data_IF_251698761443
#
_entry.id   IF_251698761443
#
_cell.length_a   1.000
_cell.length_b   1.000
_cell.length_c   1.000
_cell.angle_alpha   90.00
_cell.angle_beta   90.00
_cell.angle_gamma   90.00
#
_symmetry.space_group_name_H-M   'P 1'
#
loop_
_entity.id
_entity.type
_entity.pdbx_description
1 polymer ?
#
# COMPACT_ATOMS: atom_id res chain seq x y z
N UNK A 1 13.28 25.31 37.09
CA UNK A 1 12.49 25.01 36.02
C UNK A 1 12.32 24.69 34.79
N UNK A 2 11.55 23.41 34.54
CA UNK A 2 12.22 22.51 32.97
C UNK A 2 10.24 22.96 33.02
N UNK A 3 10.98 23.94 31.64
CA UNK A 3 9.12 24.02 31.11
C UNK A 3 9.06 22.62 30.17
N UNK A 4 8.26 21.86 30.49
CA UNK A 4 7.84 20.79 29.41
C UNK A 4 6.70 21.27 28.84
N UNK A 5 7.18 21.34 27.40
CA UNK A 5 5.78 21.85 26.56
C UNK A 5 5.27 20.51 26.43
N UNK A 6 4.41 20.20 26.88
CA UNK A 6 3.66 19.32 26.53
C UNK A 6 3.35 19.55 25.17
N UNK A 7 3.28 18.43 24.25
CA UNK A 7 3.20 18.41 22.99
C UNK A 7 2.04 18.03 23.13
N UNK A 8 0.76 18.72 22.60
CA UNK A 8 -0.85 18.51 22.51
C UNK A 8 -0.79 17.19 21.61
N UNK A 9 -1.05 16.27 21.79
CA UNK A 9 -1.48 15.01 21.76
C UNK A 9 -2.45 14.97 20.89
N UNK A 10 -2.58 14.91 19.55
CA UNK A 10 -3.63 14.64 18.37
C UNK A 10 -3.88 13.13 18.72
N UNK A 11 -5.44 13.17 19.01
CA UNK A 11 -6.01 12.06 19.57
C UNK A 11 -7.53 12.10 18.30
N UNK A 12 -7.81 10.70 18.46
CA UNK A 12 -8.68 10.61 17.79
C UNK A 12 -10.46 10.95 18.25
N UNK A 13 -10.85 12.09 17.40
CA UNK A 13 -12.70 12.61 18.33
C UNK A 13 -13.31 11.38 17.65
N UNK A 14 -14.33 10.49 18.54
CA UNK A 14 -15.69 10.03 17.75
C UNK A 14 -16.42 11.00 17.55
N UNK A 15 -16.64 11.30 16.41
CA UNK A 15 -18.20 12.08 15.87
C UNK A 15 -19.33 11.54 16.90
N UNK A 16 -20.56 12.27 16.86
CA UNK A 16 -21.48 12.35 17.52
C UNK A 16 -22.05 11.21 17.38
N UNK A 17 -23.11 10.57 18.44
CA UNK A 17 -23.77 9.82 18.38
C UNK A 17 -24.17 8.73 17.21
N UNK A 18 -25.11 9.57 16.92
CA UNK A 18 -26.05 9.07 15.38
C UNK A 18 -25.12 9.57 14.10
N UNK A 19 -24.40 9.96 14.25
CA UNK A 19 -23.31 9.89 13.10
C UNK A 19 -22.39 8.30 13.02
N UNK A 20 -21.90 8.11 14.09
CA UNK A 20 -21.63 6.63 14.80
C UNK A 20 -22.26 5.87 13.92
N UNK A 21 -23.58 5.66 14.56
CA UNK A 21 -25.05 4.77 13.75
C UNK A 21 -24.94 4.24 12.46
N UNK A 22 -24.65 5.98 11.67
CA UNK A 22 -24.66 6.13 11.06
C UNK A 22 -23.64 5.53 9.71
N UNK A 23 -22.59 5.87 10.19
CA UNK A 23 -21.45 5.33 10.08
C UNK A 23 -21.59 3.72 10.17
N UNK A 24 -21.75 3.25 10.80
CA UNK A 24 -21.73 1.61 11.69
C UNK A 24 -22.75 1.25 10.31
N UNK A 25 -24.07 1.42 9.93
CA UNK A 25 -25.13 1.45 9.52
C UNK A 25 -24.74 1.58 7.67
N UNK A 26 -23.47 1.90 7.21
CA UNK A 26 -23.37 2.72 6.26
C UNK A 26 -21.90 1.88 5.84
N UNK A 27 -21.06 1.57 6.76
CA UNK A 27 -20.05 0.12 6.10
C UNK A 27 -20.18 -0.89 6.46
N UNK A 28 -20.93 -1.62 7.31
CA UNK A 28 -21.67 -2.76 7.39
C UNK A 28 -22.22 -3.28 5.49
N UNK A 29 -23.33 -2.01 5.75
CA UNK A 29 -23.90 -2.00 4.06
C UNK A 29 -23.24 -2.12 2.87
N UNK A 30 -22.05 -1.39 3.01
CA UNK A 30 -20.95 -1.39 1.77
C UNK A 30 -20.62 -3.11 2.33
N UNK A 31 -19.63 -3.63 2.89
CA UNK A 31 -19.26 -4.96 2.74
C UNK A 31 -20.37 -5.73 3.11
N UNK A 32 -21.90 -5.75 3.09
CA UNK A 32 -22.26 -6.94 2.51
C UNK A 32 -22.25 -6.91 1.03
N UNK A 33 -22.58 -5.85 0.34
CA UNK A 33 -22.72 -5.59 -0.73
C UNK A 33 -21.68 -6.16 -1.43
N UNK A 34 -20.66 -5.50 -1.34
CA UNK A 34 -19.06 -6.17 -1.82
C UNK A 34 -18.84 -7.74 -2.06
N UNK A 35 -19.19 -8.07 -0.55
CA UNK A 35 -19.43 -9.43 -0.29
C UNK A 35 -20.63 -10.25 -1.45
N UNK A 36 -21.59 -9.76 -1.23
CA UNK A 36 -21.98 -10.60 -2.31
C UNK A 36 -21.97 -10.40 -3.35
N UNK A 37 -21.14 -9.54 -4.09
CA UNK A 37 -20.56 -9.08 -5.33
C UNK A 37 -19.44 -10.45 -6.48
N UNK A 38 -18.57 -10.18 -4.99
CA UNK A 38 -17.65 -11.37 -4.82
C UNK A 38 -18.11 -12.55 -4.98
N UNK A 39 -18.83 -12.98 -3.94
CA UNK A 39 -19.46 -14.54 -3.77
C UNK A 39 -20.24 -14.86 -5.28
N UNK A 40 -20.96 -13.83 -6.07
CA UNK A 40 -21.79 -13.94 -7.00
C UNK A 40 -20.59 -14.01 -8.45
N UNK A 41 -19.60 -13.41 -8.39
CA UNK A 41 -18.52 -13.35 -9.39
C UNK A 41 -17.63 -14.87 -8.89
N UNK A 42 -17.60 -15.26 -8.03
CA UNK A 42 -16.79 -16.52 -7.85
C UNK A 42 -17.44 -17.86 -8.98
N UNK A 43 -18.43 -17.46 -9.40
CA UNK A 43 -19.41 -18.51 -9.83
C UNK A 43 -18.81 -18.49 -11.76
N UNK A 44 -18.53 -17.44 -12.38
CA UNK A 44 -17.57 -17.19 -13.39
C UNK A 44 -16.32 -16.56 -13.73
N UNK A 45 -15.57 -16.94 -12.96
CA UNK A 45 -14.28 -16.70 -12.59
C UNK A 45 -13.13 -17.97 -13.38
N UNK A 46 -12.27 -17.46 -14.04
CA UNK A 46 -11.82 -17.98 -15.16
C UNK A 46 -10.44 -18.30 -14.00
N UNK A 47 -9.61 -19.19 -14.62
CA UNK A 47 -7.96 -19.62 -13.50
C UNK A 47 -7.08 -18.67 -13.95
N UNK A 48 -7.01 -17.95 -15.00
CA UNK A 48 -5.91 -17.42 -15.65
C UNK A 48 -4.78 -16.61 -14.34
N UNK A 49 -5.64 -15.94 -13.54
CA UNK A 49 -5.44 -15.28 -11.88
C UNK A 49 -5.30 -15.86 -11.10
N UNK A 50 -5.80 -17.10 -10.86
CA UNK A 50 -5.70 -17.99 -9.35
C UNK A 50 -4.36 -17.70 -8.94
N UNK A 51 -4.25 -18.16 -7.59
CA UNK A 51 -3.33 -18.37 -6.68
C UNK A 51 -3.33 -19.87 -6.87
N UNK A 52 -2.14 -20.59 -6.63
CA UNK A 52 -1.40 -21.88 -6.83
C UNK A 52 -2.39 -22.76 -5.35
N UNK A 53 -2.03 -21.56 -4.48
CA UNK A 53 -2.27 -22.17 -3.11
C UNK A 53 -3.24 -21.17 -2.41
N UNK A 54 -4.28 -21.86 -2.01
CA UNK A 54 -5.07 -20.79 -0.83
C UNK A 54 -4.72 -21.53 0.17
N UNK A 55 -4.38 -21.20 1.50
CA UNK A 55 -4.11 -21.77 2.40
C UNK A 55 -4.56 -20.82 3.65
N UNK A 56 -5.18 -21.36 4.93
CA UNK A 56 -5.35 -20.83 6.27
C UNK A 56 -5.07 -21.26 7.52
N UNK A 57 -4.31 -20.83 8.40
CA UNK A 57 -3.22 -21.25 9.62
C UNK A 57 -4.22 -21.05 10.65
N UNK A 58 -3.88 -22.12 11.93
CA UNK A 58 -4.66 -22.30 12.68
C UNK A 58 -4.60 -20.68 13.76
N UNK A 59 -3.05 -19.79 13.79
CA UNK A 59 -3.24 -18.41 13.98
C UNK A 59 -4.56 -17.91 13.70
N UNK A 60 -4.98 -18.00 12.62
CA UNK A 60 -6.08 -17.29 12.09
C UNK A 60 -6.92 -17.85 10.61
N UNK A 61 -7.72 -18.75 11.48
CA UNK A 61 -8.36 -19.74 10.31
C UNK A 61 -8.93 -19.23 9.51
N UNK A 62 -9.61 -18.06 9.60
CA UNK A 62 -10.75 -17.32 8.99
C UNK A 62 -10.30 -16.36 7.83
N UNK A 63 -8.86 -16.42 7.88
CA UNK A 63 -7.88 -15.01 7.21
C UNK A 63 -7.21 -15.95 6.19
N UNK A 64 -7.60 -16.51 4.90
CA UNK A 64 -6.96 -17.00 4.13
C UNK A 64 -5.90 -16.61 3.10
N UNK A 65 -4.79 -16.95 2.77
CA UNK A 65 -3.11 -16.72 2.46
C UNK A 65 -3.25 -16.95 1.45
N UNK A 66 -2.95 -15.80 0.04
CA UNK A 66 -2.88 -16.42 -1.52
C UNK A 66 -1.62 -16.36 -1.59
N UNK A 67 -1.40 -17.70 -2.16
CA UNK A 67 -0.24 -18.02 -3.09
C UNK A 67 0.14 -18.17 -4.28
N UNK A 68 0.95 -17.46 -4.97
CA UNK A 68 1.35 -17.58 -5.96
C UNK A 68 2.93 -17.85 -6.71
N UNK A 69 3.11 -19.13 -7.09
CA UNK A 69 3.83 -19.42 -7.43
C UNK A 69 4.75 -19.06 -8.89
N UNK A 70 5.60 -18.30 -9.36
CA UNK A 70 5.64 -18.44 -10.88
C UNK A 70 5.93 -19.35 -11.60
N UNK A 71 5.26 -19.02 -12.91
CA UNK A 71 5.40 -20.33 -13.33
C UNK A 71 6.38 -21.04 -14.05
N UNK A 72 7.76 -20.23 -13.97
CA UNK A 72 9.20 -21.06 -13.98
C UNK A 72 9.62 -21.79 -13.01
N UNK A 73 8.68 -21.97 -11.94
CA UNK A 73 8.78 -23.05 -10.58
C UNK A 73 8.18 -24.66 -11.36
N UNK A 74 9.23 -25.32 -11.05
CA UNK A 74 9.12 -26.48 -10.92
C UNK A 74 8.39 -27.76 -9.56
N UNK A 75 7.28 -27.94 -9.69
CA UNK A 75 6.75 -28.44 -8.81
C UNK A 75 7.89 -29.80 -7.78
N UNK A 76 7.93 -29.74 -6.64
CA UNK A 76 8.99 -30.56 -5.92
C UNK A 76 10.57 -30.06 -6.29
N UNK A 77 11.09 -29.03 -6.55
CA UNK A 77 12.05 -28.24 -7.27
C UNK A 77 12.36 -28.00 -5.26
N UNK A 78 13.81 -28.23 -5.07
CA UNK A 78 14.00 -27.70 -3.81
C UNK A 78 14.78 -26.21 -3.67
N UNK A 79 14.40 -25.28 -4.80
CA UNK A 79 14.73 -24.08 -4.96
C UNK A 79 13.99 -23.06 -4.39
N UNK A 80 14.75 -22.59 -3.20
CA UNK A 80 14.37 -21.47 -2.63
C UNK A 80 13.90 -20.02 -3.61
N UNK A 81 12.97 -18.91 -3.39
CA UNK A 81 12.43 -18.29 -4.19
C UNK A 81 12.71 -16.85 -3.46
N UNK A 82 13.35 -16.12 -3.73
CA UNK A 82 12.67 -14.69 -3.04
C UNK A 82 10.97 -14.20 -3.03
N UNK A 83 10.95 -13.72 -1.85
CA UNK A 83 9.70 -13.66 -1.70
C UNK A 83 9.09 -12.20 -1.07
N UNK A 84 7.96 -11.59 -1.88
CA UNK A 84 7.04 -10.44 -1.57
C UNK A 84 5.69 -10.72 -1.34
N UNK A 85 5.64 -10.72 0.23
CA UNK A 85 4.61 -10.49 0.81
C UNK A 85 3.59 -9.28 0.36
N UNK A 86 2.45 -9.71 -0.20
CA UNK A 86 1.58 -8.11 -0.04
C UNK A 86 0.56 -8.26 0.23
N UNK A 87 -0.11 -6.74 0.49
CA UNK A 87 -0.80 -6.38 1.79
C UNK A 87 -2.12 -5.59 0.70
N UNK A 88 -3.72 -5.88 0.66
CA UNK A 88 -4.24 -5.42 0.11
C UNK A 88 -4.95 -4.08 0.39
N UNK A 89 -5.09 -3.15 -0.08
CA UNK A 89 -6.27 -2.07 -0.02
C UNK A 89 -7.29 -1.85 0.75
N UNK A 90 -8.45 -1.34 1.03
CA UNK A 90 -9.64 -1.36 1.14
C UNK A 90 -10.04 -0.37 2.53
N UNK A 91 -9.11 1.22 2.71
CA UNK A 91 -9.54 1.71 3.82
C UNK A 91 -9.57 0.92 5.41
N UNK A 92 -8.49 -0.33 5.57
CA UNK A 92 -8.70 -1.04 6.58
C UNK A 92 -10.37 -1.73 6.80
N UNK A 93 -11.11 -1.56 5.93
CA UNK A 93 -12.28 -1.72 6.20
C UNK A 93 -13.23 -2.57 5.22
N UNK A 94 -12.66 -2.55 3.73
CA UNK A 94 -13.45 -3.06 2.93
C UNK A 94 -12.19 -4.38 1.87
N UNK A 95 -12.39 -4.52 1.17
CA UNK A 95 -11.61 -5.21 0.05
C UNK A 95 -10.77 -7.18 0.97
N UNK A 96 -10.04 -7.62 0.20
CA UNK A 96 -9.92 -8.80 0.24
C UNK A 96 -8.74 -9.44 -0.49
N UNK A 97 -7.93 -9.79 -0.22
CA UNK A 97 -6.73 -10.62 -0.39
C UNK A 97 -6.29 -10.88 -2.03
N UNK A 98 -7.70 -11.23 -2.43
CA UNK A 98 -8.25 -11.65 -3.72
C UNK A 98 -8.25 -10.22 -4.61
N UNK A 99 -8.84 -9.27 -4.15
CA UNK A 99 -8.45 -7.60 -4.94
C UNK A 99 -7.59 -7.75 -6.08
N UNK A 100 -5.97 -7.91 -5.99
CA UNK A 100 -5.03 -7.84 -6.15
C UNK A 100 -4.78 -9.30 -7.24
N UNK A 101 -5.29 -10.19 -7.22
CA UNK A 101 -4.65 -11.43 -7.98
C UNK A 101 -4.52 -11.31 -9.12
N UNK A 102 -4.87 -10.45 -9.96
CA UNK A 102 -3.91 -10.40 -11.52
C UNK A 102 -2.41 -9.65 -11.02
N UNK A 103 -2.73 -8.67 -10.12
CA UNK A 103 -1.32 -8.29 -9.93
C UNK A 103 -0.45 -9.12 -9.75
N UNK A 104 -0.72 -10.10 -8.73
CA UNK A 104 0.08 -10.96 -7.58
C UNK A 104 0.52 -11.87 -8.77
N UNK A 105 -0.66 -12.58 -9.34
CA UNK A 105 -0.24 -13.46 -10.74
C UNK A 105 1.21 -12.82 -11.58
N UNK A 106 1.05 -11.72 -12.11
CA UNK A 106 1.65 -10.83 -12.99
C UNK A 106 2.95 -10.92 -12.30
N UNK A 107 2.71 -10.01 -11.20
CA UNK A 107 4.37 -9.66 -11.08
C UNK A 107 5.13 -10.87 -10.15
N UNK A 108 4.53 -12.08 -10.35
CA UNK A 108 5.08 -13.69 -9.70
C UNK A 108 5.81 -13.85 -10.86
N UNK A 109 4.87 -14.11 -11.92
CA UNK A 109 5.32 -14.55 -13.29
C UNK A 109 6.75 -13.50 -14.37
N UNK A 110 6.35 -12.39 -14.18
CA UNK A 110 7.55 -11.38 -14.70
C UNK A 110 8.76 -11.68 -13.68
N UNK A 111 8.96 -11.69 -12.69
CA UNK A 111 9.76 -11.37 -12.10
C UNK A 111 10.46 -12.67 -11.27
N UNK A 112 9.67 -14.25 -11.48
CA UNK A 112 10.07 -15.31 -10.95
C UNK A 112 10.38 -15.49 -9.25
N UNK A 113 9.18 -14.04 -9.07
CA UNK A 113 9.61 -14.19 -7.19
C UNK A 113 8.22 -15.03 -6.65
N UNK A 114 8.47 -15.83 -5.54
CA UNK A 114 6.58 -15.72 -4.39
C UNK A 114 6.39 -15.00 -4.41
N UNK A 115 4.89 -14.50 -4.20
CA UNK A 115 3.85 -14.25 -3.84
C UNK A 115 3.27 -14.50 -2.65
N UNK A 116 3.11 -13.81 -2.03
CA UNK A 116 1.92 -14.42 -0.80
C UNK A 116 1.20 -12.95 -0.42
N UNK A 117 0.04 -13.25 -0.34
CA UNK A 117 -1.00 -12.49 -0.69
C UNK A 117 -1.67 -12.33 0.92
N UNK A 118 -1.27 -11.75 1.87
CA UNK A 118 -1.90 -11.64 3.18
C UNK A 118 -3.43 -11.01 3.24
N UNK A 119 -4.02 -11.35 4.14
CA UNK A 119 -5.71 -10.80 4.61
C UNK A 119 -5.33 -10.39 6.12
N UNK A 120 -6.73 -9.76 6.35
CA UNK A 120 -6.34 -9.14 7.50
C UNK A 120 -8.04 -8.95 8.15
N UNK A 121 -8.28 -9.04 9.19
CA UNK A 121 -9.47 -8.39 9.83
C UNK A 121 -10.09 -6.88 9.29
N UNK A 122 -11.00 -6.50 9.76
CA UNK A 122 -11.56 -5.66 8.68
C UNK A 122 -12.06 -4.49 9.90
N UNK A 123 -12.21 -3.12 10.32
CA UNK A 123 -12.97 -2.38 10.76
C UNK A 123 -14.66 -1.96 10.34
N UNK A 124 -15.12 -1.70 11.19
CA UNK A 124 -15.19 -1.53 12.69
C UNK A 124 -14.95 -2.89 13.28
N UNK A 125 -15.35 -3.81 12.73
CA UNK A 125 -15.83 -5.03 13.72
C UNK A 125 -13.64 -5.22 14.56
N UNK A 126 -12.91 -5.31 13.73
CA UNK A 126 -11.58 -5.38 14.21
C UNK A 126 -10.85 -4.44 13.65
N UNK A 127 -11.18 -2.62 14.68
CA UNK A 127 -10.45 -1.24 14.44
C UNK A 127 -8.39 -1.78 15.06
N UNK A 128 -8.18 -0.76 14.72
CA UNK A 128 -6.60 -0.38 14.92
C UNK A 128 -6.35 -1.26 16.33
N UNK A 129 -5.23 -1.61 16.56
CA UNK A 129 -4.34 -2.64 15.94
C UNK A 129 -4.89 -3.78 14.98
N UNK A 130 -5.80 -4.65 15.51
CA UNK A 130 -6.23 -6.02 15.45
C UNK A 130 -5.76 -6.14 14.06
N UNK A 131 -6.00 -5.39 12.81
CA UNK A 131 -5.72 -5.89 11.13
C UNK A 131 -4.17 -6.22 10.87
N UNK A 132 -3.48 -5.57 12.13
CA UNK A 132 -1.60 -5.32 11.55
C UNK A 132 -1.49 -6.85 12.60
N UNK A 133 -2.13 -6.94 13.96
CA UNK A 133 -1.41 -7.95 14.45
C UNK A 133 -1.83 -9.16 13.96
N UNK A 134 -3.03 -9.68 13.11
CA UNK A 134 -3.35 -10.28 11.68
C UNK A 134 -2.24 -10.62 10.90
N UNK A 135 -1.89 -9.70 10.39
CA UNK A 135 -0.82 -10.09 9.14
C UNK A 135 0.66 -10.23 10.27
N UNK A 136 0.67 -9.39 11.12
CA UNK A 136 2.45 -10.41 12.00
C UNK A 136 2.02 -11.39 12.44
N UNK A 137 0.80 -12.29 12.43
CA UNK A 137 0.56 -13.45 13.06
C UNK A 137 0.68 -14.40 11.33
N UNK A 138 0.08 -13.78 10.34
CA UNK A 138 0.06 -14.75 9.57
C UNK A 138 1.71 -14.17 8.77
N UNK A 139 2.40 -13.38 8.53
CA UNK A 139 3.37 -13.46 7.99
C UNK A 139 4.64 -14.66 8.62
N UNK A 140 4.43 -14.58 9.89
CA UNK A 140 4.89 -15.69 10.90
C UNK A 140 4.64 -16.76 10.77
N UNK A 141 3.42 -17.50 10.71
CA UNK A 141 2.81 -18.79 10.07
C UNK A 141 3.38 -19.29 8.77
N UNK A 142 3.67 -18.24 7.84
CA UNK A 142 3.92 -18.29 6.52
C UNK A 142 5.37 -18.73 6.04
N UNK A 143 6.16 -18.04 6.93
CA UNK A 143 7.75 -18.29 7.19
C UNK A 143 7.76 -19.57 7.61
N UNK A 144 7.24 -19.86 8.78
CA UNK A 144 7.42 -21.22 9.45
C UNK A 144 6.60 -22.71 8.80
N UNK A 145 6.36 -22.37 7.43
CA UNK A 145 5.98 -23.20 6.67
C UNK A 145 6.35 -23.88 5.88
N UNK A 146 7.06 -24.73 5.73
CA UNK A 146 8.20 -25.46 5.10
C UNK A 146 7.74 -26.41 3.58
N UNK A 147 6.13 -25.89 3.58
CA UNK A 147 6.06 -26.48 2.37
C UNK A 147 6.10 -25.74 1.43
N UNK A 148 6.34 -24.35 1.83
CA UNK A 148 6.37 -22.92 0.60
C UNK A 148 8.40 -22.85 0.52
N UNK A 149 8.30 -22.57 -0.84
CA UNK A 149 10.18 -21.99 -1.20
C UNK A 149 10.28 -20.81 -0.88
N UNK A 150 10.13 -20.55 0.32
CA UNK A 150 10.84 -19.06 0.37
C UNK A 150 11.96 -19.64 0.96
N UNK A 151 12.75 -18.35 0.37
CA UNK A 151 14.51 -17.95 0.30
C UNK A 151 14.56 -17.37 2.12
N UNK A 152 14.63 -18.23 3.20
CA UNK A 152 15.05 -17.62 4.15
C UNK A 152 16.67 -17.87 4.73
N UNK A 153 17.79 -17.95 3.60
CA UNK A 153 18.78 -17.67 3.94
C UNK A 153 19.34 -16.73 3.96
N UNK A 154 20.09 -16.20 4.59
CA UNK A 154 21.04 -14.71 4.83
C UNK A 154 20.17 -13.48 5.65
N UNK A 155 19.53 -13.96 6.83
CA UNK A 155 18.78 -12.90 6.94
C UNK A 155 16.94 -13.19 5.61
N UNK A 156 16.88 -13.69 4.88
CA UNK A 156 15.88 -13.72 3.82
C UNK A 156 15.87 -12.81 2.86
N UNK A 157 15.46 -12.88 1.78
CA UNK A 157 15.61 -12.95 0.40
C UNK A 157 13.39 -12.17 0.25
N UNK A 158 13.25 -11.43 1.23
CA UNK A 158 11.80 -10.83 1.28
C UNK A 158 11.71 -9.13 1.36
N UNK A 159 10.58 -9.10 0.92
CA UNK A 159 9.81 -7.36 0.67
C UNK A 159 8.61 -7.61 1.19
N UNK A 160 8.17 -6.70 1.65
CA UNK A 160 6.68 -6.50 1.84
C UNK A 160 5.89 -5.23 0.88
N UNK A 161 4.84 -5.44 -0.17
CA UNK A 161 4.23 -4.62 -0.63
C UNK A 161 3.02 -4.55 -0.03
N UNK A 162 2.61 -2.82 0.03
CA UNK A 162 0.80 -2.72 0.02
C UNK A 162 0.68 -1.83 -0.67
N UNK A 163 -1.21 -1.81 -0.52
CA UNK A 163 -1.90 -1.09 -2.25
C UNK A 163 -2.35 0.01 -0.75
N UNK A 164 -2.75 1.10 -0.91
CA UNK A 164 -4.06 2.04 -0.39
C UNK A 164 -3.27 2.01 1.79
N UNK A 165 -4.29 1.49 2.11
CA UNK A 165 -4.57 1.18 3.62
C UNK A 165 -3.46 -0.28 4.01
N UNK A 166 -3.59 -0.44 2.34
CA UNK A 166 -1.96 -1.68 2.57
C UNK A 166 -0.80 -1.38 2.53
N UNK A 167 -0.30 -0.20 1.84
CA UNK A 167 0.37 0.66 1.93
C UNK A 167 0.59 1.24 3.11
N UNK A 168 -0.01 1.77 4.02
CA UNK A 168 0.17 2.19 5.51
C UNK A 168 0.65 0.35 6.28
N UNK A 169 -0.13 -0.74 6.34
CA UNK A 169 0.01 -1.73 6.55
C UNK A 169 1.15 -2.57 6.49
N UNK A 170 1.29 -2.04 5.31
CA UNK A 170 3.13 -2.73 5.00
C UNK A 170 4.39 -2.18 5.41
N UNK A 171 4.57 -0.62 5.85
CA UNK A 171 5.13 0.46 7.22
C UNK A 171 4.77 -0.40 8.14
N UNK A 172 3.52 -0.35 9.37
CA UNK A 172 3.30 -1.02 10.35
C UNK A 172 3.85 -2.46 10.49
N UNK A 173 3.64 -3.41 9.72
CA UNK A 173 3.76 -4.88 9.71
C UNK A 173 5.32 -4.96 9.71
N UNK A 174 6.35 -3.90 8.95
CA UNK A 174 7.96 -4.06 8.95
C UNK A 174 8.32 -3.81 10.06
N UNK A 175 7.86 -2.46 10.85
CA UNK A 175 8.18 -1.93 12.41
C UNK A 175 7.57 -2.88 13.30
N UNK A 176 6.85 -3.94 13.68
CA UNK A 176 6.41 -4.52 13.87
C UNK A 176 6.97 -5.97 14.11
N UNK A 177 7.56 -6.14 12.97
CA UNK A 177 8.37 -7.57 12.47
C UNK A 177 9.72 -7.25 12.95
N UNK A 178 10.02 -5.69 12.61
CA UNK A 178 11.90 -5.55 13.05
C UNK A 178 11.85 -5.38 14.71
N UNK A 179 11.28 -5.00 15.42
CA UNK A 179 10.54 -4.74 16.71
C UNK A 179 10.48 -6.22 17.53
N UNK A 180 10.30 -7.57 17.02
CA UNK A 180 9.66 -8.74 16.91
C UNK A 180 11.07 -9.81 17.48
N UNK A 181 11.19 -10.04 18.76
CA UNK A 181 12.13 -11.38 18.78
C UNK A 181 12.05 -12.53 17.99
N UNK A 182 11.05 -12.82 18.10
CA UNK A 182 9.87 -13.89 17.24
C UNK A 182 10.62 -14.13 15.97
N UNK A 183 10.73 -12.77 15.34
CA UNK A 183 11.15 -12.49 13.26
C UNK A 183 12.54 -12.69 13.49
N UNK A 184 12.74 -14.31 12.77
CA UNK A 184 13.94 -14.99 12.63
C UNK A 184 14.48 -14.33 10.91
N UNK A 185 13.41 -13.69 10.25
CA UNK A 185 12.99 -13.24 8.82
C UNK A 185 12.50 -12.45 8.15
N UNK A 186 13.62 -10.96 8.74
CA UNK A 186 13.06 -9.61 8.67
C UNK A 186 13.03 -9.21 6.85
N UNK A 187 11.75 -8.97 6.56
CA UNK A 187 12.01 -8.48 5.12
C UNK A 187 12.95 -6.79 4.82
N UNK A 188 13.28 -7.01 4.38
CA UNK A 188 14.33 -5.97 3.43
C UNK A 188 14.02 -5.03 2.91
N UNK A 189 12.78 -5.05 2.23
CA UNK A 189 12.51 -3.56 1.90
C UNK A 189 10.71 -3.77 2.11
N UNK A 190 10.39 -2.58 2.51
CA UNK A 190 9.14 -2.05 2.47
C UNK A 190 8.72 -1.37 1.44
N UNK A 191 7.22 -1.89 0.82
CA UNK A 191 6.70 -0.97 -0.33
C UNK A 191 5.38 -0.41 -0.04
N UNK A 192 5.15 0.88 -0.54
CA UNK A 192 3.56 1.71 -0.36
C UNK A 192 3.47 2.24 -1.28
N UNK A 193 2.14 1.80 -2.17
CA UNK A 193 1.40 2.22 -3.17
C UNK A 193 0.33 2.91 -2.98
N UNK A 194 -0.06 4.27 -3.36
CA UNK A 194 -0.44 4.98 -2.44
C UNK A 194 -0.91 5.12 -1.59
N UNK A 195 -0.13 4.77 -0.83
CA UNK A 195 -0.89 4.61 0.83
C UNK A 195 -1.06 5.77 1.50
N UNK A 196 -2.39 5.01 2.64
CA UNK A 196 -2.89 6.25 3.55
C UNK A 196 -1.56 6.59 4.89
N UNK A 197 -0.53 7.42 4.69
CA UNK A 197 0.51 7.31 5.34
C UNK A 197 0.28 8.35 6.31
N UNK A 198 -0.67 9.50 6.43
CA UNK A 198 -0.76 10.69 7.54
C UNK A 198 -2.31 10.39 8.16
N UNK A 199 -2.76 9.44 9.17
CA UNK A 199 -4.50 9.52 9.65
C UNK A 199 -4.38 10.85 10.29
N UNK A 200 -2.98 11.68 10.67
CA UNK A 200 -3.23 12.80 11.61
C UNK A 200 -4.19 13.85 10.65
N UNK A 201 -3.92 13.79 9.47
CA UNK A 201 -4.37 15.26 8.75
C UNK A 201 -5.61 14.76 8.45
N UNK A 202 -6.68 15.72 8.18
CA UNK A 202 -8.19 15.40 8.11
C UNK A 202 -8.69 15.40 6.48
N UNK A 203 -9.54 14.27 6.00
CA UNK A 203 -9.26 14.08 4.59
C UNK A 203 -9.36 15.73 3.51
N UNK A 204 -10.51 16.57 4.05
CA UNK A 204 -10.52 18.07 3.54
C UNK A 204 -9.07 18.75 3.18
N UNK A 205 -7.90 18.82 4.02
CA UNK A 205 -6.51 18.75 4.38
C UNK A 205 -5.87 18.19 3.19
N UNK A 206 -5.92 17.15 3.55
CA UNK A 206 -5.26 15.74 2.42
C UNK A 206 -5.94 16.11 0.75
N UNK A 207 -6.66 16.28 0.57
CA UNK A 207 -7.76 16.94 -0.64
C UNK A 207 -7.12 18.01 -0.85
N UNK A 208 -7.04 18.98 -0.34
CA UNK A 208 -6.76 20.68 -0.91
C UNK A 208 -5.16 20.37 -1.71
N UNK A 209 -4.07 19.20 -0.95
CA UNK A 209 -3.00 19.18 -2.01
C UNK A 209 -2.92 18.60 -2.89
N UNK A 210 -4.20 17.80 -3.13
CA UNK A 210 -4.23 17.05 -4.47
C UNK A 210 -3.72 18.00 -5.72
N UNK A 211 -3.15 16.87 -6.75
CA UNK A 211 -3.42 17.79 -7.85
C UNK A 211 -4.57 17.62 -8.72
N UNK A 212 -5.41 18.44 -9.27
CA UNK A 212 -6.42 18.85 -10.51
C UNK A 212 -6.21 19.26 -11.28
N UNK A 213 -6.74 18.41 -12.39
CA UNK A 213 -6.17 18.50 -14.01
C UNK A 213 -7.57 18.92 -14.56
N UNK A 214 -7.94 19.95 -15.35
CA UNK A 214 -8.53 20.12 -16.26
C UNK A 214 -8.60 19.79 -17.55
N UNK A 215 -7.94 19.25 -17.94
CA UNK A 215 -8.07 18.66 -19.71
C UNK A 215 -8.66 17.71 -20.14
N UNK A 216 -9.29 17.97 -21.32
CA UNK A 216 -10.64 17.11 -21.42
C UNK A 216 -10.12 15.73 -21.96
N UNK A 217 -8.86 15.99 -22.54
CA UNK A 217 -7.93 14.53 -23.15
C UNK A 217 -7.78 13.77 -22.07
N UNK A 218 -7.69 13.85 -20.73
CA UNK A 218 -7.86 12.84 -19.49
C UNK A 218 -8.94 12.23 -18.91
N UNK A 219 -10.47 12.90 -19.86
CA UNK A 219 -11.54 12.28 -19.41
C UNK A 219 -12.19 12.10 -18.52
N UNK A 220 -12.94 12.18 -18.05
CA UNK A 220 -13.99 11.74 -16.34
C UNK A 220 -13.50 10.37 -16.11
N UNK A 221 -13.16 9.96 -14.98
CA UNK A 221 -13.16 11.10 -13.66
C UNK A 221 -11.91 11.72 -13.26
N UNK A 222 -10.82 11.14 -14.10
CA UNK A 222 -9.72 12.03 -13.90
C UNK A 222 -9.38 13.40 -13.78
N UNK A 223 -10.51 14.04 -14.63
CA UNK A 223 -10.43 15.70 -14.44
C UNK A 223 -11.86 15.87 -13.91
N UNK A 224 -12.10 15.02 -12.65
CA UNK A 224 -13.09 15.66 -11.79
C UNK A 224 -12.76 16.55 -10.60
N UNK A 225 -13.44 17.66 -10.63
CA UNK A 225 -12.96 18.89 -9.71
C UNK A 225 -12.73 18.15 -7.94
N UNK A 226 -13.33 16.94 -7.25
CA UNK A 226 -13.33 16.62 -6.17
C UNK A 226 -12.84 14.81 -6.21
N UNK A 227 -11.67 14.49 -5.18
CA UNK A 227 -10.94 13.16 -5.31
C UNK A 227 -12.15 12.86 -4.90
N UNK A 228 -11.74 11.05 -4.87
CA UNK A 228 -12.87 10.11 -4.92
C UNK A 228 -12.97 10.11 -4.00
N UNK A 229 -11.71 9.51 -2.85
CA UNK A 229 -11.74 9.25 -1.32
C UNK A 229 -12.57 10.19 -0.30
N UNK A 230 -12.72 11.17 -1.06
CA UNK A 230 -12.96 12.31 0.04
C UNK A 230 -14.64 12.20 0.70
N UNK A 231 -15.51 11.48 -0.03
CA UNK A 231 -16.96 10.92 0.54
C UNK A 231 -16.57 9.79 1.38
N UNK A 232 -15.64 8.88 1.40
CA UNK A 232 -15.76 7.77 2.33
C UNK A 232 -14.35 7.84 3.41
N UNK A 233 -13.46 8.67 3.10
CA UNK A 233 -12.11 8.62 3.74
C UNK A 233 -12.91 8.75 5.49
N UNK A 234 -13.94 10.08 6.07
CA UNK A 234 -14.56 10.09 6.90
C UNK A 234 -15.28 8.31 7.64
N UNK A 235 -15.55 7.89 6.96
CA UNK A 235 -16.23 6.71 7.64
C UNK A 235 -15.26 5.64 7.70
N UNK A 236 -14.37 5.37 6.40
CA UNK A 236 -12.97 4.22 7.17
C UNK A 236 -12.25 5.38 7.56
N UNK A 237 -12.29 6.38 7.92
CA UNK A 237 -11.09 7.16 9.78
C UNK A 237 -11.82 6.94 11.05
N UNK A 238 -13.31 6.63 10.76
CA UNK A 238 -14.12 6.36 11.68
C UNK A 238 -14.21 4.85 12.46
N UNK A 239 -13.87 4.53 11.15
CA UNK A 239 -14.11 2.36 11.26
C UNK A 239 -13.01 1.74 12.08
N UNK A 240 -11.99 2.04 11.40
CA UNK A 240 -10.59 2.23 11.56
C UNK A 240 -9.73 2.29 12.66
N UNK A 241 -10.21 3.63 13.57
CA UNK A 241 -9.87 4.44 14.47
C UNK A 241 -10.12 3.97 15.67
N UNK A 242 -9.89 3.58 16.97
CA UNK A 242 -10.45 3.49 18.14
C UNK A 242 -10.18 5.13 18.75
N UNK A 243 -11.89 5.30 19.70
CA UNK A 243 -11.97 6.47 20.24
C UNK A 243 -10.38 6.64 21.21
N UNK A 244 -10.44 7.86 20.71
CA UNK A 244 -8.74 8.81 22.16
C UNK A 244 -7.96 8.23 21.01
N UNK A 245 -7.46 7.14 20.18
CA UNK A 245 -6.61 6.76 19.52
C UNK A 245 -5.65 7.70 19.00
N UNK A 246 -4.38 7.23 19.65
CA UNK A 246 -3.23 8.33 18.77
C UNK A 246 -3.37 8.67 17.44
N UNK A 247 -3.19 9.81 16.87
CA UNK A 247 -3.28 9.70 15.24
C UNK A 247 -1.74 10.04 15.05
N UNK A 248 -0.66 10.44 16.19
CA UNK A 248 0.76 10.53 15.67
C UNK A 248 1.68 8.85 16.25
N UNK A 249 0.83 7.96 16.16
CA UNK A 249 1.18 6.39 16.52
C UNK A 249 1.57 6.04 14.88
N UNK A 250 3.25 5.95 15.33
CA UNK A 250 4.05 5.29 14.04
C UNK A 250 3.31 4.16 13.11
N UNK A 251 2.49 3.54 14.25
CA UNK A 251 1.51 2.69 13.29
C UNK A 251 0.77 2.86 12.44
N UNK A 252 -0.31 3.98 12.97
CA UNK A 252 -0.79 4.70 12.35
C UNK A 252 -1.13 5.28 11.41
N UNK A 253 0.44 6.57 11.71
CA UNK A 253 0.96 8.04 10.81
C UNK A 253 2.15 7.44 10.21
N UNK A 254 2.48 6.12 9.55
CA UNK A 254 4.15 5.95 9.32
C UNK A 254 4.35 6.88 8.66
N UNK A 255 4.43 7.56 7.66
CA UNK A 255 4.26 8.70 6.84
C UNK A 255 5.15 9.79 8.11
N UNK A 256 4.34 10.35 8.53
CA UNK A 256 5.42 11.54 9.54
C UNK A 256 5.71 11.18 10.99
N UNK A 257 5.40 9.80 11.17
CA UNK A 257 6.01 9.35 12.57
C UNK A 257 6.85 8.27 12.85
N UNK A 258 7.29 7.18 11.81
CA UNK A 258 8.05 5.92 11.83
C UNK A 258 9.14 6.27 11.64
N UNK A 259 10.19 5.59 12.83
CA UNK A 259 11.49 5.95 12.73
C UNK A 259 12.13 5.35 11.69
N UNK A 260 13.43 5.83 10.89
CA UNK A 260 13.43 4.98 9.95
C UNK A 260 14.20 3.84 10.00
N UNK A 261 14.83 3.60 11.46
CA UNK A 261 15.72 2.73 11.75
C UNK A 261 14.11 1.18 12.39
N UNK A 262 13.22 1.96 12.42
CA UNK A 262 12.11 0.53 12.61
C UNK A 262 11.65 0.68 11.50
N UNK A 263 12.11 0.66 10.11
CA UNK A 263 11.97 0.34 8.96
C UNK A 263 12.97 -0.82 8.04
N UNK A 264 12.27 -1.19 7.31
CA UNK A 264 13.43 -2.00 6.20
C UNK A 264 14.37 -0.79 5.94
N UNK A 265 15.89 -1.23 5.65
CA UNK A 265 16.90 -0.56 4.67
C UNK A 265 16.82 -0.22 3.65
N UNK A 266 15.71 -0.87 2.77
CA UNK A 266 14.87 -0.42 1.60
C UNK A 266 13.30 0.01 1.25
N UNK A 267 13.26 0.99 0.84
CA UNK A 267 11.73 1.93 1.12
C UNK A 267 11.55 2.44 -0.15
N UNK A 268 10.86 2.05 -1.03
CA UNK A 268 9.92 2.39 -2.14
C UNK A 268 8.56 3.01 -1.75
N UNK A 269 8.15 4.34 -1.95
CA UNK A 269 7.16 4.44 -1.83
C UNK A 269 6.50 5.30 -3.84
N UNK A 270 5.55 4.86 -4.00
CA UNK A 270 4.84 4.74 -5.11
C UNK A 270 3.42 5.67 -4.63
N UNK A 271 3.10 6.58 -5.46
CA UNK A 271 2.20 7.34 -5.42
C UNK A 271 1.77 7.70 -6.61
N UNK A 272 -0.09 8.02 -6.76
CA UNK A 272 -0.94 8.29 -8.01
C UNK A 272 -0.58 9.69 -7.61
N UNK A 273 -0.69 10.60 -8.70
CA UNK A 273 -1.06 11.91 -9.11
C UNK A 273 -2.29 12.49 -9.08
N UNK A 274 -2.80 12.27 -9.26
CA UNK A 274 -4.41 12.56 -9.22
C UNK A 274 -5.41 11.74 -8.30
N UNK A 275 -4.15 12.04 -6.91
CA UNK A 275 -4.81 11.68 -5.79
C UNK A 275 -4.62 12.14 -4.25
N UNK A 276 -5.36 12.20 -3.39
CA UNK A 276 -5.21 13.11 -2.13
C UNK A 276 -4.16 12.64 -1.55
N UNK A 277 -3.60 11.40 -1.18
CA UNK A 277 -3.08 10.62 -0.60
C UNK A 277 -1.50 10.91 -1.43
N UNK A 278 -1.25 11.61 -2.40
CA UNK A 278 0.57 12.06 -3.09
C UNK A 278 0.91 12.61 -2.09
N UNK A 279 0.34 13.88 -1.99
CA UNK A 279 1.25 14.22 -1.03
C UNK A 279 2.05 14.10 0.16
N UNK A 280 1.05 13.39 1.24
CA UNK A 280 1.31 12.51 2.07
C UNK A 280 2.56 11.19 1.97
N UNK A 281 2.46 10.80 0.77
CA UNK A 281 3.06 10.31 0.39
C UNK A 281 5.06 10.47 -0.30
N UNK A 282 5.01 11.81 -1.06
CA UNK A 282 6.22 12.33 -1.42
C UNK A 282 6.48 13.01 0.03
N UNK A 283 6.12 13.39 1.35
CA UNK A 283 6.34 13.85 2.25
C UNK A 283 7.03 13.12 3.16
N UNK A 284 6.51 11.55 3.19
CA UNK A 284 7.17 10.67 3.61
C UNK A 284 7.92 10.52 2.76
N UNK A 285 8.42 9.73 1.53
CA UNK A 285 9.68 9.30 1.06
C UNK A 285 10.53 10.53 1.18
N UNK A 286 10.64 12.10 0.93
CA UNK A 286 11.30 12.96 1.64
C UNK A 286 11.97 13.18 2.71
N UNK A 287 11.19 12.81 3.95
CA UNK A 287 11.41 12.67 5.28
C UNK A 287 12.48 11.28 5.51
N UNK A 288 12.00 10.47 4.98
CA UNK A 288 12.75 9.02 5.56
C UNK A 288 13.74 9.35 4.63
N UNK A 289 14.38 9.86 3.59
CA UNK A 289 16.00 10.11 2.90
C UNK A 289 16.75 11.32 3.76
N UNK A 290 15.85 12.28 3.96
CA UNK A 290 16.73 13.41 4.90
C UNK A 290 17.29 12.78 6.44
N UNK A 291 15.97 12.02 7.18
CA UNK A 291 16.54 11.11 8.36
C UNK A 291 17.73 10.69 7.94
N UNK A 292 18.23 9.55 6.78
CA UNK A 292 19.17 9.31 6.69
C UNK A 292 19.92 9.91 5.97
N UNK A 293 20.17 10.79 6.10
CA UNK A 293 21.02 12.23 5.70
C UNK A 293 21.39 12.63 3.94
N UNK A 294 20.08 11.97 3.45
CA UNK A 294 20.13 12.53 2.09
C UNK A 294 19.26 13.87 2.43
N UNK A 295 19.27 14.20 0.62
CA UNK A 295 18.59 15.77 0.43
C UNK A 295 17.51 15.44 0.30
N UNK A 296 16.57 14.36 0.29
CA UNK A 296 15.15 13.81 0.24
C UNK A 296 14.42 14.70 -0.66
N UNK A 297 14.69 14.91 -1.86
CA UNK A 297 14.61 16.04 -3.38
C UNK A 297 13.20 16.37 -3.11
N UNK A 298 12.88 17.59 -2.26
CA UNK A 298 12.81 18.82 -3.39
C UNK A 298 12.95 20.13 -2.75
N UNK A 299 13.39 21.06 -3.81
CA UNK A 299 13.66 22.59 -3.82
C UNK A 299 14.28 22.81 -4.86
N UNK A 300 13.81 24.42 -5.75
CA UNK A 300 13.07 25.97 -5.49
C UNK A 300 12.05 26.04 -5.92
N UNK A 301 10.88 26.50 -5.97
CA UNK A 301 10.01 27.39 -4.90
C UNK A 301 9.28 26.41 -3.95
N UNK A 302 9.49 26.77 -2.57
CA UNK A 302 9.55 26.18 -0.93
C UNK A 302 8.47 25.00 -0.68
N UNK A 303 6.93 25.53 -1.38
CA UNK A 303 5.88 24.72 -0.74
C UNK A 303 5.26 24.53 -2.69
N UNK A 304 5.78 23.51 -3.20
CA UNK A 304 4.45 22.83 -4.18
C UNK A 304 3.37 22.45 -3.37
N UNK A 305 2.59 22.97 -3.20
CA UNK A 305 1.13 22.71 -2.08
C UNK A 305 0.40 21.43 -2.85
N UNK A 306 1.08 21.23 -3.97
CA UNK A 306 0.64 19.51 -4.86
C UNK A 306 2.18 18.65 -5.47
N UNK A 307 1.74 17.71 -5.15
CA UNK A 307 2.71 16.72 -6.10
C UNK A 307 2.15 16.49 -7.50
N UNK A 308 3.01 16.90 -8.62
CA UNK A 308 3.69 16.22 -10.03
C UNK A 308 3.18 17.80 -10.78
N UNK A 309 2.45 17.58 -11.88
CA UNK A 309 2.22 19.05 -12.29
C UNK A 309 0.69 19.82 -12.82
N UNK A 310 0.63 20.42 -13.50
CA UNK A 310 -0.12 21.17 -13.77
C UNK A 310 -0.72 20.31 -15.46
N UNK A 311 -0.32 20.24 -16.00
CA UNK A 311 0.13 19.33 -17.64
C UNK A 311 -0.16 17.91 -17.91
N UNK A 312 -0.77 17.65 -18.15
CA UNK A 312 -1.22 15.92 -18.47
C UNK A 312 0.64 15.35 -19.03
N UNK A 313 0.28 14.08 -18.48
CA UNK A 313 1.77 13.20 -18.96
C UNK A 313 1.35 12.53 -20.06
N UNK A 314 2.18 12.05 -20.71
CA UNK A 314 1.91 11.32 -21.83
C UNK A 314 1.13 10.02 -21.63
N UNK A 315 0.49 9.48 -22.01
CA UNK A 315 -0.21 8.33 -22.20
C UNK A 315 0.53 6.87 -22.02
N UNK A 316 0.41 6.21 -21.10
CA UNK A 316 1.52 5.10 -21.41
C UNK A 316 2.37 5.05 -20.58
N UNK A 317 3.17 6.47 -20.20
CA UNK A 317 4.65 6.25 -19.75
C UNK A 317 5.04 7.20 -18.29
N UNK A 318 5.54 6.65 -17.74
CA UNK A 318 6.22 6.99 -16.78
C UNK A 318 7.20 8.10 -16.85
N UNK A 319 7.20 8.83 -15.66
CA UNK A 319 7.99 10.37 -15.90
C UNK A 319 9.11 10.11 -14.87
N UNK A 320 10.18 9.62 -15.39
CA UNK A 320 11.29 9.26 -14.53
C UNK A 320 12.58 10.05 -14.21
N UNK A 321 12.84 11.16 -15.45
CA UNK A 321 13.91 12.29 -15.45
C UNK A 321 13.32 13.50 -14.53
N UNK A 322 12.44 14.01 -14.32
CA UNK A 322 11.91 14.92 -13.65
C UNK A 322 11.42 14.42 -12.07
N UNK A 323 12.41 14.62 -11.61
CA UNK A 323 12.64 15.23 -9.95
C UNK A 323 11.25 14.98 -9.12
N UNK A 324 9.98 15.75 -9.82
CA UNK A 324 8.84 15.91 -9.27
C UNK A 324 8.11 14.40 -9.16
N UNK A 325 8.43 13.52 -10.11
CA UNK A 325 7.92 12.60 -10.49
C UNK A 325 8.70 11.11 -10.06
N UNK A 326 10.31 11.58 -10.37
CA UNK A 326 10.89 10.03 -9.86
C UNK A 326 12.34 10.69 -9.36
N UNK A 327 12.42 9.70 -8.30
CA UNK A 327 14.00 9.52 -7.60
C UNK A 327 14.61 8.70 -6.74
N UNK A 328 15.83 8.49 -6.74
CA UNK A 328 16.49 7.22 -5.56
C UNK A 328 17.62 8.09 -5.01
N UNK A 329 17.33 7.88 -3.38
CA UNK A 329 18.71 8.28 -2.71
C UNK A 329 19.53 6.80 -2.26
N UNK A 330 20.80 6.50 -2.46
CA UNK A 330 21.52 5.30 -1.66
C UNK A 330 22.04 5.99 -0.79
N UNK A 331 21.90 4.82 0.26
CA UNK A 331 22.97 5.18 1.41
C UNK A 331 23.63 4.00 1.93
N UNK A 332 25.01 3.51 2.77
CA UNK A 332 25.42 2.71 3.11
C UNK A 332 24.77 1.13 3.15
N UNK A 333 23.69 1.46 3.56
CA UNK A 333 23.11 0.44 4.31
C UNK A 333 21.43 0.11 3.84
N UNK A 334 21.16 1.30 2.91
CA UNK A 334 19.84 1.11 2.51
C UNK A 334 19.46 1.98 1.13
N UNK A 335 18.31 2.62 1.01
CA UNK A 335 17.77 3.18 0.13
C UNK A 335 15.99 3.80 0.15
N UNK A 336 16.02 4.67 -0.60
CA UNK A 336 14.34 5.47 -0.46
C UNK A 336 14.53 5.79 -2.21
N UNK A 337 13.36 5.51 -2.32
CA UNK A 337 12.93 5.78 -3.89
C UNK A 337 11.55 6.17 -3.86
N UNK A 338 11.24 7.13 -4.52
CA UNK A 338 10.06 7.84 -5.11
C UNK A 338 9.80 7.56 -6.53
N UNK A 339 8.31 7.39 -6.77
CA UNK A 339 7.98 7.57 -7.82
C UNK A 339 6.85 7.97 -7.21
N UNK A 340 6.13 9.01 -8.49
CA UNK A 340 4.59 9.25 -8.53
C UNK A 340 4.24 9.05 -10.01
N UNK A 341 2.89 8.14 -9.95
CA UNK A 341 2.26 7.87 -11.24
C UNK A 341 1.78 8.64 -12.28
N UNK A 342 2.19 9.42 -13.46
CA UNK A 342 1.18 9.94 -14.13
C UNK A 342 -0.26 10.13 -14.20
N UNK A 343 -1.14 11.12 -14.08
CA UNK A 343 -2.00 11.50 -14.56
C UNK A 343 -3.25 10.37 -14.08
N UNK A 344 -3.44 9.05 -12.55
CA UNK A 344 -3.82 7.96 -12.34
C UNK A 344 -4.19 8.61 -10.95
N UNK A 345 -5.84 8.07 -11.08
CA UNK A 345 -6.20 8.42 -9.85
C UNK A 345 -5.70 7.04 -8.61
N UNK A 346 -6.86 6.98 -7.90
CA UNK A 346 -6.19 6.20 -6.49
C UNK A 346 -6.72 4.59 -6.99
N UNK A 347 -6.10 3.49 -6.80
CA UNK A 347 -6.39 2.58 -7.36
C UNK A 347 -6.32 1.95 -8.70
N UNK A 348 -5.28 2.72 -9.72
CA UNK A 348 -5.16 2.41 -10.94
C UNK A 348 -4.73 1.27 -11.29
N UNK A 349 -4.09 0.51 -10.38
CA UNK A 349 -3.99 -1.19 -10.85
C UNK A 349 -4.82 -1.96 -10.44
N UNK A 350 -5.72 -1.58 -9.62
CA UNK A 350 -6.75 -2.46 -9.29
C UNK A 350 -7.57 -3.14 -10.54
N UNK A 351 -8.06 -4.03 -11.37
CA UNK A 351 -8.48 -4.35 -12.28
C UNK A 351 -10.37 -3.72 -11.63
N UNK A 352 -10.93 -4.73 -10.51
CA UNK A 352 -12.19 -3.92 -10.22
C UNK A 352 -12.35 -2.08 -10.81
N UNK A 353 -11.46 -1.77 -10.16
CA UNK A 353 -11.52 -0.52 -9.78
C UNK A 353 -11.16 -0.08 -11.42
N UNK A 354 -9.98 0.01 -12.06
CA UNK A 354 -10.37 0.04 -13.49
C UNK A 354 -11.75 -0.07 -14.17
N UNK A 355 -12.50 -1.04 -14.12
CA UNK A 355 -13.32 -1.40 -15.07
C UNK A 355 -14.67 -0.34 -14.25
N UNK A 356 -14.28 -0.02 -13.30
CA UNK A 356 -15.71 1.14 -12.53
C UNK A 356 -15.41 2.42 -12.78
N UNK A 357 -14.32 2.77 -13.06
CA UNK A 357 -13.81 4.28 -13.04
C UNK A 357 -13.01 4.63 -14.23
N UNK A 358 -13.12 3.77 -15.34
CA UNK A 358 -12.16 4.18 -16.69
C UNK A 358 -13.22 4.31 -17.81
N UNK A 359 -13.50 4.50 -19.37
CA UNK A 359 -13.06 4.67 -19.75
C UNK A 359 -12.26 3.19 -20.58
N UNK A 360 -12.56 3.19 -22.33
CA UNK A 360 -11.29 2.38 -22.40
C UNK A 360 -9.82 2.56 -22.39
N UNK A 361 -9.99 3.56 -22.98
CA UNK A 361 -8.26 4.65 -22.91
C UNK A 361 -7.80 4.61 -21.97
N UNK A 362 -8.77 5.13 -20.67
CA UNK A 362 -8.11 5.07 -19.20
C UNK A 362 -8.08 4.07 -18.72
N UNK A 363 -8.39 3.05 -18.80
CA UNK A 363 -8.35 1.54 -18.43
C UNK A 363 -6.98 1.27 -19.55
N UNK A 364 -6.49 1.97 -20.53
CA UNK A 364 -5.07 1.62 -21.29
C UNK A 364 -4.27 2.14 -20.90
N UNK A 365 -4.56 3.31 -20.36
CA UNK A 365 -3.71 4.57 -20.13
C UNK A 365 -3.11 4.03 -18.56
N UNK A 366 -4.17 3.19 -17.67
CA UNK A 366 -3.27 2.42 -16.52
C UNK A 366 -2.94 1.36 -16.31
N UNK A 367 -3.49 0.66 -16.99
CA UNK A 367 -2.60 -0.68 -17.57
C UNK A 367 -1.00 -0.80 -18.15
N UNK A 368 -0.42 -0.30 -19.13
CA UNK A 368 0.42 0.23 -19.61
C UNK A 368 0.89 1.10 -18.72
N UNK A 369 1.05 1.76 -17.62
CA UNK A 369 1.72 2.49 -16.42
C UNK A 369 1.79 1.56 -15.23
N UNK A 370 0.78 0.53 -14.92
CA UNK A 370 1.05 -0.01 -13.85
C UNK A 370 2.26 -1.47 -14.58
N UNK A 371 1.96 -2.15 -15.68
CA UNK A 371 2.97 -2.70 -16.18
C UNK A 371 4.65 -2.18 -16.37
N UNK A 372 4.55 -0.62 -16.18
CA UNK A 372 5.76 -0.07 -16.27
C UNK A 372 6.35 0.25 -15.17
N UNK A 373 5.78 0.10 -13.95
CA UNK A 373 5.96 0.49 -12.65
C UNK A 373 6.09 -0.65 -12.36
N UNK A 374 5.38 -2.31 -11.90
CA UNK A 374 5.61 -3.00 -11.64
C UNK A 374 7.08 -3.61 -12.32
N UNK A 375 7.61 -3.38 -13.67
CA UNK A 375 8.94 -3.61 -14.38
C UNK A 375 9.71 -2.96 -13.59
N UNK A 376 9.29 -1.43 -13.02
CA UNK A 376 10.17 -0.96 -12.31
C UNK A 376 10.69 -1.19 -10.53
N UNK A 377 9.90 -1.58 -10.16
CA UNK A 377 9.80 -2.26 -8.66
C UNK A 377 10.25 -3.54 -8.69
N UNK A 378 9.83 -4.66 -9.99
CA UNK A 378 10.41 -5.82 -9.87
C UNK A 378 11.99 -5.85 -10.36
N UNK A 379 12.80 -4.83 -10.97
CA UNK A 379 14.14 -4.61 -11.34
C UNK A 379 14.77 -3.74 -9.74
N UNK A 380 14.29 -3.23 -9.58
CA UNK A 380 14.34 -2.62 -8.22
C UNK A 380 15.10 -3.56 -7.12
N UNK A 381 13.75 -4.64 -7.04
CA UNK A 381 14.34 -6.02 -5.72
C UNK A 381 14.89 -7.01 -5.84
N UNK A 382 14.92 -6.99 -7.49
CA UNK A 382 16.10 -8.10 -7.84
C UNK A 382 17.51 -7.25 -7.53
N UNK A 383 17.33 -6.06 -7.90
CA UNK A 383 18.94 -5.59 -7.93
C UNK A 383 19.24 -5.12 -6.51
N UNK A 384 18.25 -5.14 -4.92
CA UNK A 384 18.78 -4.24 -3.86
C UNK A 384 18.28 -5.46 -2.74
N UNK A 385 17.20 -6.20 -2.81
CA UNK A 385 16.86 -7.37 -1.96
C UNK A 385 16.73 -8.80 -2.60
N UNK A 386 16.70 -8.92 -3.69
CA UNK A 386 16.38 -10.30 -3.83
C UNK A 386 17.79 -11.09 -4.55
N UNK A 387 18.76 -10.24 -4.66
CA UNK A 387 20.54 -10.52 -5.19
C UNK A 387 20.86 -11.47 -3.94
N UNK A 388 21.00 -12.81 -4.98
CA UNK A 388 21.43 -13.83 -4.43
C UNK A 388 22.37 -14.52 -3.73
#
# INVERSE_FOLDING_TARGET
MADFHAKTQLVKESPPWMRRIAYNVQIRAIQATLTTIDWLGSFSRTSANAPNIVKTYNVRDHLPVRIFLPSSYEAGSSKALPTLFTIHGGGFCIGSSQDDDAWNRSFSDTHSVLVVALNYSKAPAAPFPTGLDDLVSLYLATLDDESLPIDKANGGRIAICGFSAGGNLSLGLSQRLLQSDHCTCHPRAAISVYGALDLSRSPEAKASTRQYKTDASLGSPRTSARDLLLNMAPLFDWSYLPDGQDLQDPLVSPGPCADPDDLPPHVFIIASELDMLAKESQDCASRLAHARGGSGIPVADSEIARCGRSEPGKPGELELEDKRFAWQETFPDGSVRWLLVPDVLHGFDSLPMRERLGGEETIKDAELKTEAYCKLLGDWLLNTVFIA
#
